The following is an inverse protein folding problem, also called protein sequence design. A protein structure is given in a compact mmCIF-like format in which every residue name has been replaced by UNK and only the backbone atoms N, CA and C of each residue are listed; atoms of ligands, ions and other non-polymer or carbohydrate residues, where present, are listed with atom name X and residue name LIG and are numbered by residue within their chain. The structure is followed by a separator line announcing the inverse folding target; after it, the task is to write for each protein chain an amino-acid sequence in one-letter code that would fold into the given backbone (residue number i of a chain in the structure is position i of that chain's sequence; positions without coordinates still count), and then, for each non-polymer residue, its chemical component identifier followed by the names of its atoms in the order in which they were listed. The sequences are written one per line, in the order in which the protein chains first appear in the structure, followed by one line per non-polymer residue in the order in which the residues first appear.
data_IF_119464506085
#
_entry.id   IF_119464506085
#
_cell.length_a   1.000
_cell.length_b   1.000
_cell.length_c   1.000
_cell.angle_alpha   90.00
_cell.angle_beta   90.00
_cell.angle_gamma   90.00
#
_symmetry.space_group_name_H-M   'P 1'
#
loop_
_entity.id
_entity.type
_entity.pdbx_description
1 polymer ?
#
# COMPACT_ATOMS: atom_id res chain seq x y z
N UNK A 1 1.16 5.96 1.21
CA UNK A 1 1.29 5.49 0.09
C UNK A 1 2.31 5.06 -0.66
N UNK A 2 2.67 4.02 -0.71
CA UNK A 2 3.99 3.27 -1.57
C UNK A 2 4.07 3.88 -3.19
N UNK A 3 4.60 4.48 -3.47
CA UNK A 3 5.44 4.70 -4.99
C UNK A 3 5.94 3.94 -5.80
N UNK A 4 5.83 3.67 -6.80
CA UNK A 4 6.65 2.91 -8.19
C UNK A 4 7.72 3.69 -8.39
N UNK A 5 9.01 2.75 -8.44
CA UNK A 5 10.28 3.20 -8.88
C UNK A 5 10.27 4.35 -10.20
N UNK A 6 9.65 4.04 -11.04
CA UNK A 6 9.61 4.85 -12.05
C UNK A 6 9.18 6.63 -11.45
N UNK A 7 7.87 6.51 -10.96
CA UNK A 7 7.90 7.57 -10.33
C UNK A 7 8.36 8.09 -9.66
N UNK A 8 8.67 7.28 -8.52
CA UNK A 8 10.56 7.78 -7.48
C UNK A 8 11.57 8.45 -8.41
N UNK A 9 11.76 7.91 -9.26
CA UNK A 9 13.16 8.00 -9.80
C UNK A 9 12.72 9.91 -10.85
N UNK A 10 11.54 10.24 -11.33
CA UNK A 10 10.90 11.05 -11.72
C UNK A 10 11.20 12.13 -10.68
N UNK A 11 10.55 11.81 -9.31
CA UNK A 11 10.26 12.80 -8.69
C UNK A 11 12.26 13.12 -8.22
N UNK A 12 12.83 12.19 -8.18
CA UNK A 12 14.35 12.19 -7.91
C UNK A 12 15.03 13.23 -8.78
N UNK A 13 14.74 12.65 -9.84
CA UNK A 13 15.41 13.17 -11.40
C UNK A 13 14.71 15.10 -11.41
N UNK A 14 13.37 15.30 -11.09
CA UNK A 14 13.08 16.70 -10.88
C UNK A 14 13.42 17.87 -9.56
N UNK A 15 14.19 17.09 -8.31
CA UNK A 15 14.78 17.28 -7.36
C UNK A 15 16.38 17.54 -7.68
N UNK A 16 16.89 16.97 -8.60
CA UNK A 16 18.43 17.25 -9.15
C UNK A 16 18.94 16.03 -8.03
N UNK A 17 18.48 15.35 -8.74
CA UNK A 17 19.16 13.69 -8.48
C UNK A 17 19.13 12.62 -9.55
N UNK A 18 20.72 12.61 -10.07
CA UNK A 18 21.21 11.90 -11.27
C UNK A 18 20.74 10.87 -10.90
N UNK A 19 19.60 10.01 -12.05
CA UNK A 19 19.21 8.37 -12.31
C UNK A 19 19.61 8.40 -13.76
N UNK A 20 19.64 7.06 -13.94
CA UNK A 20 19.55 6.14 -15.30
C UNK A 20 18.41 6.76 -16.32
N UNK A 21 18.98 6.94 -17.80
CA UNK A 21 18.05 7.01 -18.88
C UNK A 21 17.13 6.10 -18.52
N UNK A 22 16.08 6.34 -18.81
CA UNK A 22 14.83 5.34 -18.67
C UNK A 22 13.28 5.70 -19.78
N UNK A 23 12.68 4.54 -19.90
CA UNK A 23 11.39 4.79 -20.47
C UNK A 23 10.73 3.70 -19.70
N UNK A 24 9.36 3.79 -19.74
CA UNK A 24 8.49 3.27 -19.32
C UNK A 24 7.44 1.90 -20.01
N UNK A 25 7.21 0.80 -20.46
CA UNK A 25 6.96 0.26 -21.52
C UNK A 25 5.62 -0.42 -20.27
N UNK A 26 4.13 0.18 -20.68
CA UNK A 26 3.27 -0.47 -20.08
C UNK A 26 2.75 -1.52 -20.66
N UNK A 27 2.63 -2.02 -21.85
CA UNK A 27 2.33 -2.98 -23.08
C UNK A 27 2.77 -3.72 -23.76
N UNK A 28 2.39 -4.99 -24.61
CA UNK A 28 3.17 -5.30 -25.42
C UNK A 28 3.31 -4.53 -26.73
N UNK A 29 2.62 -3.18 -27.13
CA UNK A 29 2.43 -2.76 -28.11
C UNK A 29 3.67 -1.66 -28.00
N UNK A 30 4.22 -1.75 -26.89
CA UNK A 30 4.90 -0.29 -26.63
C UNK A 30 6.49 -0.94 -26.60
N UNK A 31 6.84 -2.44 -26.71
CA UNK A 31 7.90 -2.72 -27.02
C UNK A 31 9.16 -2.18 -27.83
N UNK A 32 9.93 -1.00 -27.66
CA UNK A 32 10.69 -0.56 -28.28
C UNK A 32 12.00 -0.72 -27.42
N UNK A 33 13.19 -1.15 -28.40
CA UNK A 33 14.49 -0.96 -28.20
C UNK A 33 15.09 0.26 -28.12
N UNK A 34 15.51 0.93 -27.48
CA UNK A 34 16.00 2.85 -27.41
C UNK A 34 17.45 2.61 -26.92
N UNK A 35 17.83 1.83 -26.13
CA UNK A 35 19.37 1.38 -25.69
C UNK A 35 19.67 -0.05 -25.77
N UNK A 36 21.07 -0.40 -25.40
CA UNK A 36 21.42 -1.48 -25.02
C UNK A 36 22.87 -1.60 -24.58
N UNK A 37 23.58 -1.81 -23.63
CA UNK A 37 22.76 -2.57 -22.57
C UNK A 37 21.65 -1.97 -22.23
N UNK A 38 20.90 -2.60 -21.63
CA UNK A 38 19.41 -2.11 -20.71
C UNK A 38 18.94 -2.97 -19.36
N UNK A 39 18.54 -2.56 -18.45
CA UNK A 39 18.14 -3.28 -16.92
C UNK A 39 16.43 -3.45 -17.44
N UNK A 40 15.54 -4.22 -17.12
CA UNK A 40 14.58 -3.97 -17.06
C UNK A 40 13.70 -4.30 -16.06
N UNK A 41 13.42 -3.63 -15.37
CA UNK A 41 12.67 -3.57 -13.92
C UNK A 41 11.17 -3.56 -13.73
N UNK A 42 10.51 -4.72 -13.54
CA UNK A 42 9.07 -4.94 -12.89
C UNK A 42 8.39 -3.81 -12.23
N UNK A 43 7.90 -2.99 -12.23
CA UNK A 43 7.07 -1.93 -11.55
C UNK A 43 5.86 -2.66 -10.56
N UNK A 44 6.13 -3.13 -9.51
CA UNK A 44 5.39 -3.74 -8.91
C UNK A 44 5.95 -2.95 -7.12
N UNK A 45 4.86 -2.81 -6.41
CA UNK A 45 5.00 -2.01 -4.76
C UNK A 45 5.51 -2.96 -4.25
N UNK A 46 6.21 -4.43 -4.24
CA UNK A 46 6.92 -5.43 -3.08
C UNK A 46 8.06 -5.13 -3.27
N UNK A 47 8.77 -5.28 -2.11
CA UNK A 47 10.30 -5.52 -1.94
C UNK A 47 11.09 -6.71 -2.54
N UNK A 48 12.33 -6.73 -2.81
CA UNK A 48 12.69 -8.05 -3.05
C UNK A 48 13.06 -8.56 -4.64
N UNK A 49 12.51 -7.29 -5.09
CA UNK A 49 12.39 -7.64 -6.60
C UNK A 49 13.49 -8.89 -7.45
N UNK A 50 14.34 -8.24 -6.90
CA UNK A 50 15.97 -8.68 -7.87
C UNK A 50 15.62 -10.43 -7.35
N UNK A 51 15.72 -11.19 -6.03
CA UNK A 51 15.32 -12.41 -5.59
C UNK A 51 14.13 -13.12 -6.57
N UNK A 52 13.33 -12.42 -6.08
CA UNK A 52 11.55 -12.66 -7.17
C UNK A 52 12.16 -13.04 -8.84
N UNK A 53 13.18 -12.12 -9.00
CA UNK A 53 13.00 -12.36 -10.69
C UNK A 53 12.41 -10.79 -11.41
N UNK A 54 11.95 -9.99 -11.11
CA UNK A 54 11.28 -8.87 -11.43
C UNK A 54 12.29 -8.20 -11.95
N UNK A 55 13.55 -8.19 -11.74
CA UNK A 55 14.97 -7.38 -12.62
C UNK A 55 15.45 -8.33 -13.86
N UNK A 56 15.94 -7.88 -14.84
CA UNK A 56 16.73 -9.11 -15.76
C UNK A 56 17.59 -7.67 -16.87
N UNK A 57 18.68 -8.13 -17.01
CA UNK A 57 19.73 -7.77 -17.68
C UNK A 57 19.86 -8.01 -19.05
N UNK A 58 19.65 -7.08 -20.39
CA UNK A 58 19.40 -7.30 -21.71
C UNK A 58 20.73 -7.10 -22.41
N UNK A 59 21.67 -8.01 -22.62
CA UNK A 59 22.82 -7.46 -23.94
C UNK A 59 22.49 -7.17 -25.20
N UNK A 60 21.34 -7.59 -25.97
CA UNK A 60 20.85 -7.57 -26.93
C UNK A 60 19.40 -7.46 -27.55
N UNK A 61 18.86 -7.50 -28.76
CA UNK A 61 17.78 -6.83 -29.21
C UNK A 61 16.98 -8.30 -28.33
N UNK A 62 17.24 -9.52 -28.73
CA UNK A 62 16.28 -10.97 -28.72
C UNK A 62 16.03 -10.64 -27.50
N UNK A 63 17.50 -10.80 -26.14
CA UNK A 63 17.24 -10.80 -24.79
C UNK A 63 16.28 -9.80 -24.27
N UNK A 64 16.31 -8.03 -25.00
CA UNK A 64 15.39 -7.37 -24.40
C UNK A 64 13.82 -7.75 -24.79
N UNK A 65 13.70 -8.28 -25.84
CA UNK A 65 11.89 -8.50 -26.33
C UNK A 65 11.37 -9.57 -25.23
N UNK A 66 12.52 -10.58 -25.42
CA UNK A 66 12.30 -11.61 -24.55
C UNK A 66 11.54 -11.06 -22.87
N UNK A 67 12.96 -10.45 -22.40
CA UNK A 67 12.52 -10.19 -21.01
C UNK A 67 11.45 -9.11 -21.17
N UNK A 68 10.86 -8.01 -21.58
CA UNK A 68 10.12 -7.26 -21.87
C UNK A 68 8.81 -7.94 -21.54
N UNK A 69 8.48 -8.64 -22.71
CA UNK A 69 7.21 -9.98 -22.63
C UNK A 69 7.37 -10.50 -21.11
N UNK A 70 8.51 -11.39 -21.27
CA UNK A 70 8.16 -12.03 -19.67
C UNK A 70 7.93 -11.25 -18.08
N UNK A 71 8.71 -9.86 -18.30
CA UNK A 71 7.79 -9.35 -17.21
C UNK A 71 6.92 -8.50 -17.02
N UNK A 72 6.24 -7.90 -18.11
CA UNK A 72 4.47 -7.63 -17.83
C UNK A 72 4.11 -8.73 -17.86
N UNK A 73 4.01 -9.86 -17.84
CA UNK A 73 3.10 -10.81 -17.49
C UNK A 73 3.44 -11.23 -16.43
N UNK A 74 4.35 -11.37 -15.73
CA UNK A 74 4.54 -12.11 -14.86
C UNK A 74 4.71 -11.62 -13.43
N UNK A 75 3.55 -12.28 -12.33
CA UNK A 75 3.69 -11.50 -11.34
C UNK A 75 4.71 -11.95 -10.44
N UNK A 76 5.17 -10.97 -9.87
CA UNK A 76 5.93 -10.59 -8.93
C UNK A 76 5.49 -10.77 -7.39
N UNK A 77 5.74 -11.92 -6.37
CA UNK A 77 5.18 -11.62 -5.58
C UNK A 77 3.81 -12.12 -5.20
N UNK A 78 3.01 -12.22 -6.35
CA UNK A 78 1.88 -12.49 -6.34
C UNK A 78 1.22 -10.86 -6.71
N UNK A 79 1.68 -9.85 -6.91
CA UNK A 79 1.40 -8.65 -7.34
C UNK A 79 1.72 -8.87 -9.61
N UNK A 80 0.72 -8.08 -9.81
CA UNK A 80 0.86 -7.60 -11.11
C UNK A 80 1.65 -6.49 -11.53
N UNK A 81 2.17 -6.25 -12.43
CA UNK A 81 3.27 -5.27 -12.89
C UNK A 81 2.62 -4.33 -13.72
N UNK A 82 2.75 -3.02 -12.84
CA UNK A 82 1.80 -1.96 -13.42
C UNK A 82 2.75 -1.71 -15.36
N UNK A 83 4.08 -2.13 -14.90
CA UNK A 83 4.61 -1.88 -16.32
C UNK A 83 6.09 -2.87 -16.28
N UNK A 84 6.72 -2.14 -16.99
CA UNK A 84 8.90 -2.45 -17.28
C UNK A 84 9.24 -1.60 -17.03
N UNK A 85 10.25 -1.01 -16.17
CA UNK A 85 10.93 0.12 -16.23
C UNK A 85 11.83 -0.22 -17.18
N UNK A 86 12.68 -0.10 -18.23
CA UNK A 86 14.35 0.16 -18.99
C UNK A 86 14.72 0.80 -18.29
N UNK A 87 15.76 0.66 -18.70
CA UNK A 87 17.28 1.74 -17.79
C UNK A 87 18.31 1.65 -18.57
N UNK A 88 19.15 2.74 -19.08
CA UNK A 88 20.29 2.29 -19.71
C UNK A 88 21.28 1.65 -18.69
N UNK A 89 21.92 0.78 -18.50
CA UNK A 89 23.03 0.21 -18.04
C UNK A 89 24.07 0.97 -17.87
N UNK A 90 24.55 1.24 -16.63
CA UNK A 90 25.51 2.07 -15.70
C UNK A 90 26.62 1.30 -15.04
N UNK A 91 27.93 1.98 -16.02
CA UNK A 91 29.04 0.43 -14.97
C UNK A 91 29.34 1.71 -13.45
N UNK A 92 29.28 0.57 -12.66
CA UNK A 92 29.39 0.78 -11.14
C UNK A 92 30.98 0.64 -11.25
N UNK A 93 31.32 1.59 -9.73
CA UNK A 93 32.79 1.54 -9.53
C UNK A 93 32.44 0.98 -7.75
N UNK A 94 31.30 1.59 -7.28
CA UNK A 94 31.01 1.50 -5.56
C UNK A 94 29.30 1.73 -5.52
N UNK A 95 28.86 0.75 -4.09
CA UNK A 95 27.53 0.98 -3.97
C UNK A 95 27.49 1.32 -2.53
N UNK A 96 26.48 2.23 -2.24
CA UNK A 96 26.11 2.64 -1.01
C UNK A 96 24.65 2.62 -0.79
N UNK A 97 24.46 2.32 0.47
CA UNK A 97 23.13 2.32 0.97
C UNK A 97 22.67 3.82 1.38
N UNK A 98 21.16 4.66 0.96
CA UNK A 98 21.04 6.19 1.65
C UNK A 98 19.73 5.96 1.82
N UNK A 99 19.08 6.08 2.93
CA UNK A 99 17.73 6.46 3.75
C UNK A 99 17.26 7.62 4.37
N UNK A 100 16.20 8.38 4.29
CA UNK A 100 15.75 9.65 4.91
C UNK A 100 14.23 8.92 5.20
N UNK A 101 14.09 8.88 6.55
CA UNK A 101 13.13 8.73 6.84
C UNK A 101 11.99 9.56 7.81
N UNK A 102 10.93 9.75 8.91
CA UNK A 102 10.44 10.52 9.70
C UNK A 102 10.66 8.92 11.10
N UNK A 103 11.24 9.70 11.81
CA UNK A 103 11.03 8.90 13.02
C UNK A 103 10.36 9.81 13.89
N UNK A 104 8.88 8.80 14.59
CA UNK A 104 7.52 9.48 15.06
C UNK A 104 8.29 9.62 16.49
N UNK A 105 9.17 8.89 16.82
CA UNK A 105 9.12 8.68 18.46
C UNK A 105 10.64 10.15 18.39
N UNK A 106 11.35 10.24 18.25
CA UNK A 106 12.25 11.15 18.22
C UNK A 106 12.02 12.84 17.35
N UNK A 107 10.55 12.57 16.55
CA UNK A 107 9.97 13.19 16.09
C UNK A 107 10.76 14.28 14.93
N UNK A 108 11.70 13.73 14.42
CA UNK A 108 12.97 14.42 13.16
C UNK A 108 12.80 13.39 11.69
N UNK A 109 13.35 13.87 10.85
CA UNK A 109 13.95 13.02 9.98
C UNK A 109 15.02 12.21 10.01
N UNK A 110 15.24 11.17 9.86
CA UNK A 110 16.86 10.36 10.39
C UNK A 110 17.50 9.77 9.17
N UNK A 111 18.41 9.93 9.18
CA UNK A 111 19.53 9.56 7.79
C UNK A 111 20.38 8.14 8.28
N UNK A 112 19.62 7.42 7.25
CA UNK A 112 20.21 5.98 7.65
C UNK A 112 21.32 6.33 6.15
N UNK A 113 22.64 5.45 6.55
CA UNK A 113 23.74 5.20 5.18
C UNK A 113 24.77 4.47 5.42
N UNK A 114 25.09 3.44 4.55
CA UNK A 114 26.03 2.69 4.60
C UNK A 114 27.16 2.76 3.17
N UNK A 115 28.60 2.55 3.78
CA UNK A 115 29.05 1.74 2.47
C UNK A 115 29.09 0.97 1.85
N UNK A 116 28.10 -0.09 2.24
CA UNK A 116 27.87 -1.02 1.38
C UNK A 116 26.23 -0.68 1.04
N UNK A 117 25.80 -1.20 -0.47
CA UNK A 117 24.68 -1.05 -0.96
C UNK A 117 24.03 -2.45 -2.01
N UNK A 118 23.04 -2.21 -2.65
CA UNK A 118 22.79 -3.36 -3.15
C UNK A 118 21.87 -4.42 -2.80
N UNK A 119 21.95 -5.38 -2.92
CA UNK A 119 21.57 -6.92 -2.31
C UNK A 119 22.09 -7.55 -0.77
N UNK A 120 23.39 -7.20 -0.34
CA UNK A 120 24.02 -7.33 0.33
C UNK A 120 23.75 -6.67 1.18
N UNK A 121 22.92 -5.39 1.33
CA UNK A 121 22.35 -4.68 2.64
C UNK A 121 21.75 -5.31 3.65
N UNK A 122 21.10 -6.38 3.63
CA UNK A 122 19.56 -6.89 4.25
C UNK A 122 21.19 -7.87 5.35
N UNK A 123 22.29 -8.95 4.71
CA UNK A 123 23.26 -9.22 5.56
C UNK A 123 24.41 -8.37 6.26
N UNK A 124 24.10 -6.98 6.12
CA UNK A 124 25.33 -6.15 6.43
C UNK A 124 24.32 -5.15 6.96
N UNK A 125 22.92 -4.97 7.72
CA UNK A 125 22.74 -4.40 8.61
C UNK A 125 23.37 -4.04 9.97
N UNK A 126 24.78 -4.11 10.44
CA UNK A 126 25.52 -3.74 11.86
C UNK A 126 26.29 -2.72 10.71
N UNK A 127 26.35 -2.70 9.60
CA UNK A 127 27.00 -1.14 8.84
C UNK A 127 26.19 -0.43 8.79
N UNK A 128 24.73 -0.27 9.16
CA UNK A 128 24.47 1.02 8.20
C UNK A 128 24.30 1.96 9.99
N UNK A 129 25.10 3.26 9.50
CA UNK A 129 25.19 3.86 10.61
C UNK A 129 23.76 4.97 10.31
N UNK A 130 23.46 5.33 11.54
CA UNK A 130 22.31 6.28 11.67
C UNK A 130 22.65 7.91 11.88
N UNK A 131 22.05 8.99 10.85
CA UNK A 131 22.47 10.22 11.79
C UNK A 131 20.90 11.22 11.51
N UNK A 132 21.18 12.08 12.64
CA UNK A 132 20.59 13.28 12.44
C UNK A 132 20.59 14.22 11.42
N UNK A 133 19.83 15.27 11.20
CA UNK A 133 20.23 16.25 10.13
C UNK A 133 21.19 17.37 10.80
N UNK A 134 21.51 17.29 11.81
CA UNK A 134 22.05 18.07 12.42
C UNK A 134 23.74 17.60 12.51
N UNK A 135 23.87 15.96 11.75
CA UNK A 135 25.01 15.51 12.25
C UNK A 135 25.63 14.93 10.57
N UNK A 136 24.82 15.97 9.69
CA UNK A 136 25.17 16.03 7.95
C UNK A 136 26.39 15.51 8.43
N UNK A 137 27.80 16.64 8.63
CA UNK A 137 29.01 16.66 8.46
C UNK A 137 29.44 15.77 8.51
N UNK A 138 29.08 14.77 9.07
CA UNK A 138 30.00 13.48 9.26
C UNK A 138 29.77 12.55 8.61
N UNK A 139 28.78 13.22 7.37
CA UNK A 139 28.90 12.05 6.13
C UNK A 139 29.92 12.54 4.98
N UNK A 140 30.45 11.96 3.61
CA UNK A 140 31.49 12.31 2.61
C UNK A 140 30.52 13.39 2.53
N UNK A 141 31.25 14.31 1.97
CA UNK A 141 30.78 15.85 1.34
C UNK A 141 30.27 15.64 0.17
N UNK A 142 30.02 14.66 -1.06
CA UNK A 142 29.14 14.27 -1.94
C UNK A 142 27.68 13.35 -1.66
N UNK A 143 27.76 13.12 -0.59
CA UNK A 143 26.63 12.35 -0.10
C UNK A 143 26.13 13.40 0.97
N UNK A 144 26.39 14.48 1.78
CA UNK A 144 26.01 15.58 2.12
C UNK A 144 25.28 16.19 1.38
N UNK A 145 25.59 16.86 0.19
CA UNK A 145 24.45 17.58 -1.35
C UNK A 145 23.22 16.83 -1.60
N UNK A 146 23.91 15.35 -1.63
CA UNK A 146 22.21 14.19 -1.81
C UNK A 146 21.41 14.44 -0.85
N UNK A 147 21.70 14.20 -0.05
CA UNK A 147 21.13 14.54 1.93
C UNK A 147 20.63 15.50 1.81
N UNK A 148 21.08 16.95 1.72
CA UNK A 148 19.92 18.27 1.34
C UNK A 148 19.10 18.19 0.47
N UNK A 149 19.47 17.65 -1.05
CA UNK A 149 18.59 17.38 -2.10
C UNK A 149 17.19 16.32 -1.62
N UNK A 150 17.72 15.42 -1.11
CA UNK A 150 16.27 14.57 -0.48
C UNK A 150 15.61 15.17 0.40
N UNK A 151 16.20 15.99 1.41
CA UNK A 151 15.56 16.29 2.53
C UNK A 151 14.79 17.13 2.22
N UNK A 152 14.81 18.63 0.48
CA UNK A 152 13.96 19.45 0.61
C UNK A 152 13.18 18.52 -0.07
N UNK A 153 13.02 17.34 -1.06
CA UNK A 153 12.49 16.69 -1.94
C UNK A 153 11.39 15.80 -1.21
N UNK A 154 11.69 15.45 0.50
CA UNK A 154 11.03 15.09 1.29
C UNK A 154 9.85 15.30 1.81
N UNK A 155 10.21 16.96 1.93
CA UNK A 155 9.57 18.17 2.64
C UNK A 155 8.57 18.80 1.94
N UNK A 156 8.95 18.65 0.77
CA UNK A 156 8.29 19.33 -0.54
C UNK A 156 6.67 18.03 -1.36
N UNK A 157 7.70 16.88 -1.11
CA UNK A 157 6.30 15.93 -1.51
C UNK A 157 5.80 15.07 -0.68
N UNK A 158 5.71 15.25 0.76
CA UNK A 158 5.25 15.24 1.93
C UNK A 158 5.39 13.81 1.95
N UNK A 159 7.07 12.95 1.52
CA UNK A 159 7.09 11.48 2.23
C UNK A 159 7.58 11.53 3.48
N UNK A 160 7.60 10.30 3.85
CA UNK A 160 7.71 9.17 5.07
C UNK A 160 8.35 8.59 5.21
N UNK A 161 9.35 8.36 3.81
CA UNK A 161 10.54 8.09 3.61
C UNK A 161 10.58 7.70 2.14
N UNK A 162 12.29 7.83 2.19
CA UNK A 162 12.57 7.50 0.74
C UNK A 162 14.15 7.33 0.83
N UNK A 163 13.79 5.70 -0.03
CA UNK A 163 15.16 5.06 0.07
C UNK A 163 15.80 4.76 -1.38
N UNK A 164 17.25 4.74 -1.45
CA UNK A 164 17.92 4.43 -2.61
C UNK A 164 18.77 3.25 -2.35
N UNK A 165 18.67 2.38 -3.00
CA UNK A 165 18.92 1.23 -2.81
C UNK A 165 19.75 0.71 -4.35
N UNK A 166 20.55 0.36 -4.83
CA UNK A 166 22.00 1.25 -4.54
C UNK A 166 21.89 2.84 -4.89
N UNK A 167 22.38 3.85 -4.18
CA UNK A 167 23.17 4.82 -4.28
C UNK A 167 24.49 4.22 -4.86
N UNK A 168 24.74 4.47 -6.58
CA UNK A 168 25.93 4.06 -7.10
C UNK A 168 27.31 5.41 -7.24
N UNK A 169 28.42 5.18 -6.90
CA UNK A 169 29.69 6.07 -7.48
C UNK A 169 29.81 5.34 -9.20
N UNK A 170 30.08 5.72 -10.16
CA UNK A 170 30.12 5.48 -11.29
C UNK A 170 31.14 5.49 -11.75
N UNK A 171 32.44 4.48 -12.71
CA UNK A 171 33.08 4.81 -12.68
C UNK A 171 33.80 6.31 -13.55
N UNK A 172 32.80 7.02 -13.93
CA UNK A 172 32.86 8.13 -14.77
C UNK A 172 32.96 9.14 -13.28
N UNK A 173 32.80 9.07 -12.57
CA UNK A 173 32.80 9.37 -10.87
C UNK A 173 31.22 10.46 -10.14
N UNK A 174 30.37 9.96 -11.07
CA UNK A 174 29.57 10.65 -10.91
C UNK A 174 28.46 9.70 -9.54
N UNK A 175 27.93 10.62 -9.52
CA UNK A 175 26.59 9.75 -8.38
C UNK A 175 25.06 9.58 -8.76
N UNK A 176 24.77 8.19 -8.71
CA UNK A 176 23.61 7.99 -9.19
C UNK A 176 22.42 7.28 -8.52
N UNK A 177 20.62 7.22 -8.61
CA UNK A 177 20.52 6.79 -8.31
C UNK A 177 19.98 5.53 -8.91
N UNK A 178 19.97 4.28 -8.61
CA UNK A 178 19.77 3.00 -9.57
C UNK A 178 18.38 2.52 -9.03
N UNK A 179 17.91 2.59 -7.84
CA UNK A 179 16.67 2.54 -7.17
C UNK A 179 16.11 3.13 -6.88
N UNK A 180 14.59 3.28 -6.06
CA UNK A 180 14.25 4.82 -5.56
C UNK A 180 12.89 4.09 -4.82
N UNK A 181 12.88 3.99 -4.01
CA UNK A 181 11.74 3.79 -2.66
C UNK A 181 11.10 4.78 -2.24
N UNK A 182 9.80 5.13 -2.39
CA UNK A 182 9.22 6.44 -1.66
C UNK A 182 8.04 5.89 -1.63
N UNK A 183 7.80 6.43 0.09
CA UNK A 183 6.38 6.23 0.88
C UNK A 183 5.73 7.87 0.89
N UNK A 184 4.30 8.15 0.03
CA UNK A 184 3.96 9.33 1.08
C UNK A 184 2.93 9.41 1.72
N UNK A 185 3.23 10.24 2.01
CA UNK A 185 1.68 10.20 3.36
C UNK A 185 0.95 10.14 3.08
N UNK A 186 0.02 9.64 3.87
CA UNK A 186 -1.62 9.36 2.94
C UNK A 186 -2.74 10.56 3.29
N UNK A 187 -2.37 11.12 4.27
CA UNK A 187 -2.92 12.15 4.93
C UNK A 187 -2.69 13.63 4.03
N UNK A 188 -1.44 13.57 3.23
CA UNK A 188 -1.37 14.40 2.55
C UNK A 188 -1.74 14.23 0.87
N UNK A 189 -1.88 13.09 0.24
CA UNK A 189 -2.50 13.13 -1.13
C UNK A 189 -3.07 14.12 -1.48
N UNK A 190 -4.20 14.82 -1.17
CA UNK A 190 -5.12 15.69 -0.93
C UNK A 190 -4.46 16.93 -1.81
N UNK A 191 -3.09 17.46 -1.34
CA UNK A 191 -2.58 18.94 -1.84
C UNK A 191 -1.41 18.16 -2.76
N UNK A 192 -1.11 16.86 -3.08
CA UNK A 192 -0.16 16.30 -3.92
C UNK A 192 -0.87 15.62 -5.33
N UNK A 193 -0.78 16.71 -5.97
CA UNK A 193 -1.95 16.24 -7.13
C UNK A 193 -0.94 15.20 -8.20
N UNK A 194 0.02 15.18 -8.35
CA UNK A 194 0.93 14.24 -8.82
C UNK A 194 0.55 13.18 -8.34
N UNK A 195 0.56 12.88 -7.52
CA UNK A 195 0.26 10.72 -6.53
C UNK A 195 -1.59 11.25 -6.97
N UNK A 196 -2.44 11.93 -7.30
CA UNK A 196 -3.84 11.08 -7.48
C UNK A 196 -3.63 10.18 -8.61
N UNK A 197 -2.87 10.55 -9.30
CA UNK A 197 -2.80 9.70 -10.94
C UNK A 197 -2.37 7.97 -10.22
N UNK A 198 -1.57 7.80 -9.38
CA UNK A 198 -0.87 6.48 -8.69
C UNK A 198 -2.30 5.93 -7.37
N UNK A 199 -3.17 6.67 -6.89
CA UNK A 199 -4.20 6.21 -6.33
C UNK A 199 -4.88 5.42 -7.66
N UNK A 200 -5.02 3.61 -6.53
CA UNK A 200 -5.70 2.77 -7.31
C UNK A 200 -7.32 3.33 -6.43
N UNK A 201 -8.46 3.13 -7.27
CA UNK A 201 -9.28 3.64 -6.98
C UNK A 201 -9.68 3.71 -4.83
N UNK A 202 -9.85 4.69 -4.42
CA UNK A 202 -10.28 5.09 -2.80
C UNK A 202 -11.14 4.57 -2.82
N UNK A 203 -11.34 3.69 -2.09
CA UNK A 203 -12.51 3.07 -1.72
C UNK A 203 -12.95 4.31 -0.49
N UNK A 204 -14.63 4.12 -0.68
CA UNK A 204 -15.10 5.61 0.43
C UNK A 204 -15.03 5.16 2.02
N UNK A 205 -14.17 4.72 2.32
CA UNK A 205 -13.85 4.05 3.35
C UNK A 205 -12.26 3.36 3.93
N UNK A 206 -12.09 3.31 5.04
CA UNK A 206 -10.89 2.79 5.29
C UNK A 206 -10.89 0.74 5.18
N UNK A 207 -10.20 0.50 4.25
CA UNK A 207 -9.59 -1.12 4.37
C UNK A 207 -8.38 -1.20 4.80
N UNK A 208 -8.38 -2.14 5.62
CA UNK A 208 -6.91 -3.11 5.47
C UNK A 208 -7.51 -4.81 5.47
N UNK A 209 -6.98 -5.51 4.61
CA UNK A 209 -7.00 -6.79 4.31
C UNK A 209 -6.16 -7.43 5.54
N UNK A 210 -6.49 -8.73 6.36
CA UNK A 210 -5.73 -9.02 7.46
C UNK A 210 -5.92 -10.63 6.99
N UNK A 211 -5.22 -11.80 7.79
CA UNK A 211 -5.07 -13.18 7.18
C UNK A 211 -6.45 -13.89 8.20
N UNK A 212 -7.52 -13.80 8.08
CA UNK A 212 -8.35 -13.64 8.75
C UNK A 212 -9.95 -14.55 7.91
N UNK A 213 -10.60 -15.04 8.44
CA UNK A 213 -11.67 -15.97 7.59
C UNK A 213 -13.11 -15.18 8.12
N UNK A 214 -12.96 -14.25 9.37
CA UNK A 214 -14.55 -13.35 9.42
C UNK A 214 -14.13 -11.38 9.15
N UNK A 215 -15.57 -11.56 8.25
CA UNK A 215 -15.11 -10.17 7.23
C UNK A 215 -15.70 -9.21 9.04
N UNK A 216 -15.46 -7.76 8.89
CA UNK A 216 -15.74 -6.47 9.58
C UNK A 216 -15.72 -5.17 9.04
N UNK A 217 -17.46 -4.64 9.67
CA UNK A 217 -17.60 -3.80 8.90
C UNK A 217 -18.13 -3.36 10.26
N UNK A 218 -17.60 -2.30 10.32
CA UNK A 218 -18.04 -1.03 11.48
C UNK A 218 -18.30 0.53 10.74
N UNK A 219 -18.50 1.34 11.73
CA UNK A 219 -18.56 3.13 11.83
C UNK A 219 -17.95 3.77 12.64
N UNK A 220 -16.98 3.75 12.07
CA UNK A 220 -15.53 4.44 12.99
C UNK A 220 -14.79 3.18 13.76
N UNK A 221 -13.25 4.01 13.64
CA UNK A 221 -11.98 3.26 13.61
C UNK A 221 -12.20 2.60 15.01
N UNK A 222 -12.26 2.67 16.30
CA UNK A 222 -12.63 2.35 17.76
C UNK A 222 -13.61 1.46 17.61
N UNK A 223 -14.68 1.40 16.95
CA UNK A 223 -15.58 0.11 17.02
C UNK A 223 -15.01 -0.68 15.96
N UNK A 224 -14.48 -0.87 15.29
CA UNK A 224 -14.29 -2.04 14.35
C UNK A 224 -13.20 -2.58 14.97
N UNK A 225 -12.24 -1.94 15.57
CA UNK A 225 -10.61 -2.41 16.56
C UNK A 225 -11.47 -3.00 17.86
N UNK A 226 -12.88 -2.60 18.31
CA UNK A 226 -13.24 -3.52 19.24
C UNK A 226 -13.72 -4.29 18.99
N UNK A 227 -14.67 -4.42 18.26
CA UNK A 227 -15.14 -5.92 17.24
C UNK A 227 -14.40 -6.79 16.64
N UNK A 228 -12.74 -6.68 16.53
CA UNK A 228 -11.74 -7.24 15.96
C UNK A 228 -11.12 -7.98 16.84
N UNK A 229 -11.12 -7.38 17.99
CA UNK A 229 -10.22 -7.61 19.22
C UNK A 229 -11.48 -8.93 20.27
N UNK A 230 -12.46 -8.14 19.91
CA UNK A 230 -13.76 -9.78 20.22
C UNK A 230 -13.70 -11.30 19.76
N UNK A 231 -13.95 -10.62 18.46
CA UNK A 231 -13.60 -12.10 17.31
C UNK A 231 -12.56 -12.55 18.17
N UNK A 232 -11.25 -11.89 18.10
CA UNK A 232 -9.97 -12.69 18.67
C UNK A 232 -10.01 -13.40 19.89
N UNK A 233 -10.98 -12.57 20.75
CA UNK A 233 -11.05 -12.98 22.14
C UNK A 233 -11.86 -14.39 22.22
N UNK A 234 -13.15 -14.72 21.24
CA UNK A 234 -13.28 -15.90 21.37
C UNK A 234 -13.22 -16.94 19.86
N UNK A 235 -11.69 -16.65 19.66
CA UNK A 235 -10.95 -17.18 19.08
C UNK A 235 -11.73 -17.53 17.65
N UNK A 236 -12.15 -16.16 17.43
CA UNK A 236 -12.05 -16.04 15.43
C UNK A 236 -10.74 -15.33 15.28
N UNK A 237 -10.97 -15.51 13.75
CA UNK A 237 -9.30 -14.60 12.91
C UNK A 237 -10.55 -13.18 12.11
N UNK A 238 -9.97 -12.04 12.70
CA UNK A 238 -10.43 -11.40 11.51
C UNK A 238 -9.91 -11.16 9.81
N UNK A 239 -10.20 -11.15 9.04
CA UNK A 239 -10.28 -11.17 8.09
C UNK A 239 -9.84 -10.08 7.63
N UNK A 240 -10.37 -8.51 8.03
CA UNK A 240 -10.26 -6.99 7.46
C UNK A 240 -10.01 -6.00 8.84
N UNK A 241 -9.46 -4.90 8.76
CA UNK A 241 -9.83 -4.02 9.43
C UNK A 241 -11.13 -3.26 7.96
N UNK A 242 -12.59 -2.53 8.57
CA UNK A 242 -13.07 -2.04 7.94
C UNK A 242 -13.93 -0.88 8.12
N UNK A 243 -13.54 0.41 8.21
CA UNK A 243 -14.04 1.58 8.84
C UNK A 243 -15.08 2.65 7.65
N UNK A 244 -16.20 2.71 7.66
CA UNK A 244 -17.06 3.02 6.95
C UNK A 244 -16.68 4.85 7.54
N UNK A 245 -16.65 5.25 7.94
CA UNK A 245 -16.57 6.59 8.64
C UNK A 245 -18.15 7.18 8.75
N UNK A 246 -17.83 8.08 9.16
CA UNK A 246 -18.98 8.81 9.75
C UNK A 246 -19.84 9.74 8.44
N UNK A 247 -21.10 9.03 8.36
CA UNK A 247 -22.25 10.03 7.38
C UNK A 247 -22.00 8.47 5.97
N UNK A 248 -21.69 7.37 6.40
CA UNK A 248 -21.91 6.66 5.64
C UNK A 248 -23.26 6.37 4.70
N UNK A 249 -23.33 6.18 3.28
CA UNK A 249 -24.65 5.80 2.78
C UNK A 249 -24.96 4.50 2.26
N UNK A 250 -26.20 4.03 1.75
CA UNK A 250 -26.44 2.86 1.00
C UNK A 250 -25.95 2.36 0.06
N UNK A 251 -25.13 3.30 -0.62
CA UNK A 251 -23.88 3.52 -1.63
C UNK A 251 -22.86 2.76 -1.15
N UNK A 252 -22.18 3.38 -0.24
CA UNK A 252 -20.58 2.77 0.36
C UNK A 252 -21.07 1.92 0.93
N UNK A 253 -21.98 1.78 1.75
CA UNK A 253 -22.34 0.33 2.36
C UNK A 253 -22.15 -0.87 1.76
N UNK A 254 -22.97 -0.79 0.09
CA UNK A 254 -23.15 -1.91 -0.64
C UNK A 254 -21.18 -2.35 -0.69
N UNK A 255 -20.39 -1.04 -1.67
CA UNK A 255 -19.45 -1.22 -1.97
C UNK A 255 -18.80 -1.95 -0.82
N UNK A 256 -18.65 -1.83 0.30
CA UNK A 256 -17.70 -2.82 1.45
C UNK A 256 -18.65 -3.86 1.37
N UNK A 257 -19.53 -4.33 1.62
CA UNK A 257 -20.17 -5.89 1.43
C UNK A 257 -19.30 -6.48 0.24
N UNK A 258 -19.80 -5.77 -0.83
CA UNK A 258 -18.96 -6.59 -2.35
C UNK A 258 -17.84 -6.79 -2.18
N UNK A 259 -17.08 -5.83 -1.87
CA UNK A 259 -15.35 -6.17 -0.86
C UNK A 259 -15.38 -7.27 -0.56
N UNK A 260 -15.95 -7.30 0.11
CA UNK A 260 -15.41 -8.82 1.16
C UNK A 260 -16.21 -9.79 0.68
N UNK A 261 -17.08 -9.83 -0.06
CA UNK A 261 -17.68 -10.50 -1.26
C UNK A 261 -16.46 -10.97 -2.10
N UNK A 262 -15.91 -10.12 -2.62
CA UNK A 262 -15.11 -10.37 -3.69
C UNK A 262 -13.24 -11.39 -2.90
N UNK A 263 -13.76 -11.27 -1.64
CA UNK A 263 -12.61 -11.83 -1.15
C UNK A 263 -12.71 -13.05 -0.29
N UNK A 264 -14.27 -14.13 -0.81
CA UNK A 264 -14.64 -15.20 -0.46
C UNK A 264 -15.31 -15.25 0.73
N UNK A 265 -15.31 -14.29 1.61
CA UNK A 265 -15.73 -14.53 3.22
C UNK A 265 -17.07 -14.88 3.27
N UNK A 266 -17.46 -15.96 4.17
CA UNK A 266 -18.99 -16.56 4.17
C UNK A 266 -19.18 -15.44 5.20
N UNK A 267 -18.62 -15.16 6.37
CA UNK A 267 -19.12 -14.23 8.13
C UNK A 267 -19.03 -13.32 7.94
N UNK A 268 -19.70 -11.90 7.88
CA UNK A 268 -19.33 -11.08 7.82
C UNK A 268 -20.16 -10.08 9.08
N UNK A 269 -19.12 -9.60 9.92
CA UNK A 269 -20.19 -8.91 10.99
C UNK A 269 -20.06 -7.31 10.45
N UNK A 270 -21.24 -7.03 11.43
CA UNK A 270 -21.59 -5.61 10.83
C UNK A 270 -21.74 -4.92 11.97
N UNK A 271 -20.82 -4.19 12.93
CA UNK A 271 -21.26 -3.63 14.05
C UNK A 271 -20.93 -2.00 14.36
N UNK A 272 -22.24 -1.37 13.78
CA UNK A 272 -22.80 -0.20 14.00
C UNK A 272 -23.44 0.72 14.94
N UNK A 273 -22.62 1.52 15.31
CA UNK A 273 -23.01 2.19 15.91
C UNK A 273 -22.98 4.08 15.04
N UNK A 274 -24.21 4.03 14.55
CA UNK A 274 -24.97 5.76 14.02
C UNK A 274 -24.93 6.95 14.64
N UNK A 275 -23.59 7.06 14.78
CA UNK A 275 -23.86 9.10 15.64
C UNK A 275 -24.31 9.78 14.16
N UNK A 276 -23.71 10.24 12.57
CA UNK A 276 -23.81 11.09 11.84
C UNK A 276 -24.48 9.66 10.78
N UNK A 277 -23.74 8.85 11.06
CA UNK A 277 -24.01 7.77 9.75
C UNK A 277 -25.73 7.41 10.46
N UNK A 278 -26.64 7.53 9.34
CA UNK A 278 -27.99 7.09 9.64
C UNK A 278 -28.12 5.75 9.88
N UNK A 279 -28.57 5.25 10.51
CA UNK A 279 -29.02 3.34 10.75
C UNK A 279 -29.81 2.71 9.95
N UNK A 280 -30.83 3.10 9.22
CA UNK A 280 -31.81 2.94 8.21
C UNK A 280 -31.03 2.60 7.00
N UNK A 281 -29.91 3.47 6.30
CA UNK A 281 -29.20 3.74 5.34
C UNK A 281 -28.39 2.13 5.28
N UNK A 282 -27.93 2.18 5.85
CA UNK A 282 -27.08 0.73 6.62
C UNK A 282 -27.99 -0.53 6.55
N UNK A 283 -29.09 -0.34 7.16
CA UNK A 283 -30.27 -1.56 7.08
C UNK A 283 -30.81 -1.74 5.53
N UNK A 284 -31.07 -0.44 4.69
CA UNK A 284 -31.43 -0.54 3.50
C UNK A 284 -30.34 -1.50 2.24
N UNK A 285 -28.68 -1.30 2.60
CA UNK A 285 -27.90 -1.49 2.13
C UNK A 285 -27.69 -2.81 2.24
N UNK A 286 -28.19 -3.49 3.54
CA UNK A 286 -28.12 -4.41 3.94
C UNK A 286 -29.20 -5.67 3.58
N UNK A 287 -30.40 -4.93 3.30
CA UNK A 287 -31.54 -6.03 2.33
C UNK A 287 -31.15 -6.10 1.09
N UNK A 288 -30.56 -4.81 0.33
CA UNK A 288 -29.90 -4.87 -1.54
C UNK A 288 -29.12 -5.93 -1.21
N UNK A 289 -27.90 -6.05 -0.19
CA UNK A 289 -27.46 -6.62 -0.46
C UNK A 289 -27.67 -8.18 -0.04
N UNK A 290 -28.25 -8.73 0.64
CA UNK A 290 -28.63 -9.93 0.97
C UNK A 290 -29.85 -10.92 -0.45
N UNK A 291 -30.38 -9.94 -0.70
CA UNK A 291 -31.23 -10.28 -1.61
C UNK A 291 -30.85 -11.21 -2.79
N UNK A 292 -29.47 -10.49 -3.06
CA UNK A 292 -28.49 -11.32 -4.31
C UNK A 292 -27.18 -11.92 -3.39
N UNK A 293 -27.34 -12.16 -2.78
CA UNK A 293 -25.86 -13.13 -2.35
C UNK A 293 -26.45 -14.07 -0.77
N UNK A 294 -27.40 -14.90 -0.68
CA UNK A 294 -28.51 -15.28 0.06
C UNK A 294 -27.27 -16.61 0.96
N UNK A 295 -26.03 -16.46 0.33
CA UNK A 295 -25.22 -17.55 0.70
C UNK A 295 -23.61 -17.16 1.61
N UNK A 296 -24.10 -15.58 2.22
CA UNK A 296 -23.15 -14.80 3.10
C UNK A 296 -24.24 -14.68 4.07
N UNK A 297 -23.77 -15.32 5.42
CA UNK A 297 -24.09 -15.00 6.36
C UNK A 297 -24.01 -13.44 6.95
N UNK A 298 -24.58 -12.57 7.43
CA UNK A 298 -24.50 -11.65 8.12
C UNK A 298 -24.70 -11.40 9.48
N UNK A 299 -23.69 -11.06 10.41
CA UNK A 299 -24.45 -10.83 11.73
C UNK A 299 -24.21 -9.19 11.87
N UNK A 300 -25.44 -8.75 12.04
CA UNK A 300 -25.68 -7.67 12.62
C UNK A 300 -25.96 -7.23 13.97
N UNK A 301 -25.23 -5.99 14.09
CA UNK A 301 -25.85 -5.05 15.24
C UNK A 301 -25.76 -3.78 14.67
N UNK A 302 -26.85 -3.14 15.17
CA UNK A 302 -27.41 -1.57 14.79
C UNK A 302 -27.75 -0.32 15.73
N UNK A 303 -27.02 0.33 16.23
CA UNK A 303 -27.62 1.12 16.98
C UNK A 303 -27.18 2.60 16.81
N UNK A 304 -28.11 3.60 17.58
CA UNK A 304 -28.00 4.86 17.39
C UNK A 304 -28.93 5.87 16.13
N UNK A 305 -28.63 6.42 15.60
CA UNK A 305 -29.02 7.52 14.61
C UNK A 305 -30.60 6.53 13.88
N UNK A 306 -31.83 6.77 14.13
CA UNK A 306 -32.74 6.14 13.34
C UNK A 306 -32.69 4.17 13.56
N UNK A 307 -32.28 3.73 14.90
CA UNK A 307 -32.02 2.87 15.17
C UNK A 307 -33.31 1.81 14.91
N UNK A 308 -34.67 2.66 15.64
CA UNK A 308 -36.06 1.71 15.36
C UNK A 308 -35.91 1.35 14.05
N UNK A 309 -35.86 2.43 13.09
CA UNK A 309 -36.50 2.27 11.35
C UNK A 309 -35.47 1.39 11.10
N UNK A 310 -34.31 1.43 11.32
CA UNK A 310 -33.88 0.29 11.13
C UNK A 310 -33.91 -1.26 11.00
N UNK A 311 -33.82 -1.02 12.48
CA UNK A 311 -34.29 -2.59 12.98
C UNK A 311 -36.16 -3.66 12.46
N UNK A 312 -36.81 -2.28 11.87
CA UNK A 312 -38.09 -3.03 11.06
C UNK A 312 -37.79 -3.04 10.03
N UNK A 313 -36.82 -2.44 9.45
CA UNK A 313 -36.51 -2.73 7.81
C UNK A 313 -35.61 -4.05 7.77
N UNK A 314 -34.86 -4.44 9.09
CA UNK A 314 -34.01 -5.71 8.88
C UNK A 314 -35.11 -6.73 9.32
N UNK A 315 -36.18 -6.57 10.06
CA UNK A 315 -37.35 -7.61 10.34
C UNK A 315 -38.16 -7.67 9.27
N UNK A 316 -38.76 -7.08 8.58
CA UNK A 316 -39.79 -6.81 7.14
C UNK A 316 -38.87 -7.74 6.06
N UNK A 317 -37.27 -7.94 6.01
CA UNK A 317 -36.75 -8.33 5.26
C UNK A 317 -36.35 -10.11 5.91
N UNK A 318 -36.97 -10.18 7.01
CA UNK A 318 -36.19 -11.71 7.46
C UNK A 318 -34.34 -11.74 7.88
N UNK A 319 -34.20 -10.56 8.15
CA UNK A 319 -32.85 -10.76 8.26
C UNK A 319 -32.46 -10.46 10.04
N UNK A 320 -31.25 -11.53 10.29
CA UNK A 320 -30.97 -11.46 11.86
C UNK A 320 -30.67 -10.09 12.33
N UNK A 321 -31.28 -9.93 13.86
CA UNK A 321 -29.79 -8.49 14.11
C UNK A 321 -29.84 -9.05 15.86
N UNK A 322 -28.64 -8.62 16.17
CA UNK A 322 -28.31 -8.91 18.23
C UNK A 322 -28.63 -7.34 18.36
N UNK A 323 -28.89 -7.04 19.79
CA UNK A 323 -28.51 -6.02 20.52
C UNK A 323 -27.28 -6.03 21.11
N UNK A 324 -27.00 -7.19 21.52
CA UNK A 324 -25.44 -7.14 22.28
C UNK A 324 -24.57 -7.95 21.03
N UNK A 325 -23.01 -6.98 21.15
CA UNK A 325 -22.16 -7.34 20.13
C UNK A 325 -21.54 -8.60 20.80
N UNK A 326 -21.60 -8.86 21.93
CA UNK A 326 -20.63 -10.25 22.51
C UNK A 326 -21.49 -11.76 21.65
N UNK A 327 -22.82 -11.21 21.86
CA UNK A 327 -23.75 -12.17 21.63
C UNK A 327 -23.47 -12.69 20.14
N UNK A 328 -23.68 -11.74 19.23
CA UNK A 328 -23.71 -11.65 17.84
C UNK A 328 -21.99 -11.95 17.18
N UNK A 329 -20.61 -11.41 18.48
CA UNK A 329 -19.36 -12.14 17.63
C UNK A 329 -19.16 -13.49 17.95
N UNK A 330 -19.83 -14.07 19.38
CA UNK A 330 -19.98 -15.73 19.46
C UNK A 330 -20.80 -16.24 18.44
N UNK A 331 -22.01 -15.52 17.85
CA UNK A 331 -22.63 -16.25 16.61
C UNK A 331 -21.79 -16.42 15.18
N UNK A 332 -21.17 -15.08 14.66
CA UNK A 332 -20.11 -15.56 13.80
C UNK A 332 -19.00 -16.23 13.81
N UNK A 333 -18.31 -16.27 15.08
CA UNK A 333 -17.46 -17.04 15.24
C UNK A 333 -17.51 -18.12 15.43
N UNK A 334 -18.82 -18.82 15.11
CA UNK A 334 -19.63 -20.17 15.44
C UNK A 334 -20.01 -20.66 14.03
N UNK A 335 -20.29 -19.44 13.60
CA UNK A 335 -20.88 -19.63 11.91
C UNK A 335 -22.54 -19.61 11.89
N UNK A 336 -22.94 -19.62 13.12
CA UNK A 336 -24.53 -19.95 13.31
C UNK A 336 -25.31 -18.89 14.34
N UNK A 337 -26.19 -18.60 13.25
CA UNK A 337 -27.18 -17.76 14.77
C UNK A 337 -27.46 -18.76 15.60
N UNK A 338 -27.40 -17.70 17.11
CA UNK A 338 -27.48 -18.87 18.36
C UNK A 338 -28.84 -17.61 19.03
#
# INVERSE_FOLDING_TARGET
MKIHEFVGKMILKEGGISVPESYLISNDREIEVKFLPAVLKSQVLVGGRMKAGGILFAQNKDEFLKFSKKLLHKKIKGETPYGVLVEKMVNIEKEYYLSLYIDRYEKEIKILFSHFGGIDIEDNKDKIEQYSLSDIQKLPKKIQQIVQKLYKIMKEKDLTLLEINPLVKTKEGNIMALDAVLHLDDNAIFRQQWAKKFVHEEYPFHFVKLDGDIGVIGCGAGIVMATMDAISLYGGKPANFLDLGGGADTKTTIKALELLKSLSLKNIVLNIFGGITKCDEIAKAIVNFKEKNDDIKLFVRITGTNENEAKKILKEHNIHFFDDMYEMIKSAVKGDFI
#
